data_IF_429054431089
#
_entry.id   IF_429054431089
#
_cell.length_a   1.000
_cell.length_b   1.000
_cell.length_c   1.000
_cell.angle_alpha   90.00
_cell.angle_beta   90.00
_cell.angle_gamma   90.00
#
_symmetry.space_group_name_H-M   'P 1'
#
loop_
_entity.id
_entity.type
_entity.pdbx_description
1 polymer ?
#
# COMPACT_ATOMS: atom_id res chain seq x y z
N UNK A 1 -19.35 -35.09 56.26
CA UNK A 1 -18.11 -34.15 55.99
C UNK A 1 -17.78 -33.85 54.62
N UNK A 2 -18.26 -34.46 53.75
CA UNK A 2 -18.30 -34.54 52.11
C UNK A 2 -18.62 -33.81 50.88
N UNK A 3 -19.97 -32.92 51.40
CA UNK A 3 -20.74 -32.28 50.61
C UNK A 3 -20.63 -31.35 50.35
N UNK A 4 -19.95 -30.17 51.17
CA UNK A 4 -19.60 -28.74 51.81
C UNK A 4 -18.31 -28.66 50.45
N UNK A 5 -17.16 -29.96 50.73
CA UNK A 5 -15.66 -29.50 50.35
C UNK A 5 -15.82 -29.83 48.91
N UNK A 6 -16.65 -30.58 48.27
CA UNK A 6 -17.55 -31.17 46.74
C UNK A 6 -17.63 -29.64 46.01
N UNK A 7 -18.73 -29.17 46.76
CA UNK A 7 -19.51 -27.38 45.88
C UNK A 7 -18.59 -26.83 46.27
N UNK A 8 -17.27 -26.33 47.22
CA UNK A 8 -16.75 -25.37 47.24
C UNK A 8 -15.62 -25.62 46.14
N UNK A 9 -15.21 -27.02 45.89
CA UNK A 9 -14.31 -27.02 44.43
C UNK A 9 -15.25 -26.93 43.59
N UNK A 10 -15.95 -27.04 43.03
CA UNK A 10 -16.73 -26.94 41.99
C UNK A 10 -16.70 -25.83 41.88
N UNK A 11 -17.65 -25.14 42.91
CA UNK A 11 -17.52 -23.86 42.22
C UNK A 11 -16.08 -22.74 42.34
N UNK A 12 -14.66 -23.30 42.88
CA UNK A 12 -14.04 -22.81 42.88
C UNK A 12 -12.95 -22.89 40.99
N UNK A 13 -13.86 -24.11 40.51
CA UNK A 13 -13.28 -24.53 38.85
C UNK A 13 -14.09 -23.86 37.97
N UNK A 14 -15.20 -23.52 38.30
CA UNK A 14 -16.54 -22.50 37.69
C UNK A 14 -15.90 -21.39 37.47
N UNK A 15 -15.64 -20.83 38.74
CA UNK A 15 -14.78 -18.90 38.67
C UNK A 15 -13.94 -19.19 38.35
N UNK A 16 -12.68 -20.35 37.84
CA UNK A 16 -11.25 -20.03 37.40
C UNK A 16 -11.98 -19.95 35.66
N UNK A 17 -12.96 -21.29 35.53
CA UNK A 17 -13.25 -21.24 33.66
C UNK A 17 -13.65 -20.01 33.35
N UNK A 18 -14.57 -19.45 34.14
CA UNK A 18 -15.05 -18.21 33.86
C UNK A 18 -13.99 -16.84 33.55
N UNK A 19 -13.21 -17.05 34.76
CA UNK A 19 -11.71 -15.76 34.67
C UNK A 19 -11.34 -16.24 33.37
N UNK A 20 -10.96 -17.33 32.74
CA UNK A 20 -10.27 -17.22 31.73
C UNK A 20 -10.48 -17.45 30.73
N UNK A 21 -12.42 -17.88 30.38
CA UNK A 21 -12.80 -17.25 29.25
C UNK A 21 -13.11 -15.73 29.06
N UNK A 22 -13.26 -15.01 30.45
CA UNK A 22 -13.39 -13.48 30.07
C UNK A 22 -12.22 -13.17 29.86
N UNK A 23 -10.89 -13.48 30.27
CA UNK A 23 -9.52 -13.20 29.81
C UNK A 23 -9.31 -13.07 28.44
N UNK A 24 -10.05 -14.31 27.50
CA UNK A 24 -9.35 -14.71 26.61
C UNK A 24 -10.31 -13.81 25.12
N UNK A 25 -11.76 -13.44 25.52
CA UNK A 25 -12.34 -12.77 24.87
C UNK A 25 -12.04 -11.30 25.02
N UNK A 26 -11.54 -10.50 26.44
CA UNK A 26 -10.76 -9.01 26.49
C UNK A 26 -9.78 -8.94 26.02
N UNK A 27 -9.09 -10.04 25.68
CA UNK A 27 -7.66 -10.12 24.73
C UNK A 27 -7.59 -10.06 23.06
N UNK A 28 -8.90 -10.29 22.64
CA UNK A 28 -9.07 -10.65 21.08
C UNK A 28 -8.93 -9.05 20.86
N UNK A 29 -8.41 -9.25 19.60
CA UNK A 29 -8.59 -7.78 19.18
C UNK A 29 -9.84 -7.54 18.41
N UNK A 30 -11.13 -8.00 19.28
CA UNK A 30 -12.55 -7.91 18.12
C UNK A 30 -13.80 -7.47 19.01
N UNK A 31 -14.15 -6.70 18.75
CA UNK A 31 -15.26 -6.03 19.65
C UNK A 31 -16.65 -6.98 19.70
N UNK A 32 -16.64 -7.62 20.93
CA UNK A 32 -17.65 -8.47 21.50
C UNK A 32 -18.80 -7.64 22.01
N UNK A 33 -20.09 -8.26 21.76
CA UNK A 33 -20.62 -7.96 23.26
C UNK A 33 -22.18 -8.82 22.64
N UNK A 34 -23.04 -9.36 24.19
CA UNK A 34 -23.81 -9.59 24.28
C UNK A 34 -25.04 -8.89 24.55
N UNK A 35 -26.04 -10.02 23.95
CA UNK A 35 -27.56 -9.15 24.31
C UNK A 35 -28.37 -10.19 24.97
N UNK A 36 -29.66 -9.75 25.43
CA UNK A 36 -30.98 -10.70 26.01
C UNK A 36 -31.62 -10.64 24.71
N UNK A 37 -32.53 -11.22 24.79
CA UNK A 37 -34.28 -11.68 23.74
C UNK A 37 -34.77 -10.51 23.53
N UNK A 38 -34.68 -9.27 24.47
CA UNK A 38 -35.01 -7.81 24.26
C UNK A 38 -33.91 -6.61 23.61
N UNK A 39 -33.18 -7.42 23.10
CA UNK A 39 -31.95 -6.61 22.14
C UNK A 39 -31.24 -6.12 23.11
N UNK A 40 -31.08 -6.00 24.54
CA UNK A 40 -30.79 -5.18 25.19
C UNK A 40 -29.09 -5.33 25.56
N UNK A 41 -28.39 -4.72 25.89
CA UNK A 41 -27.00 -5.80 26.07
C UNK A 41 -26.65 -5.76 26.98
N UNK A 42 -26.25 -6.95 27.62
CA UNK A 42 -25.82 -7.50 28.86
C UNK A 42 -24.24 -7.78 29.07
N UNK A 43 -23.29 -7.62 28.12
CA UNK A 43 -22.00 -7.30 28.18
C UNK A 43 -21.34 -6.46 27.15
N UNK A 44 -19.98 -6.02 27.31
CA UNK A 44 -19.22 -5.84 26.39
C UNK A 44 -18.20 -5.51 26.94
N UNK A 45 -17.05 -6.13 25.96
CA UNK A 45 -15.56 -6.48 26.14
C UNK A 45 -14.89 -5.11 25.90
N UNK A 46 -13.58 -4.43 26.39
CA UNK A 46 -12.72 -3.60 26.67
C UNK A 46 -12.83 -3.40 24.91
N UNK A 47 -12.17 -4.40 23.87
CA UNK A 47 -12.56 -4.05 22.22
C UNK A 47 -14.02 -3.40 22.02
N UNK A 48 -14.71 -3.63 22.29
CA UNK A 48 -16.09 -2.97 21.80
C UNK A 48 -15.92 -1.92 22.64
N UNK A 49 -15.77 -1.49 23.75
CA UNK A 49 -16.22 0.00 24.23
C UNK A 49 -15.10 0.97 23.77
N UNK A 50 -13.69 0.52 23.32
CA UNK A 50 -13.17 1.23 22.50
C UNK A 50 -13.60 1.55 21.34
N UNK A 51 -14.00 0.78 20.35
CA UNK A 51 -14.47 0.88 19.47
C UNK A 51 -15.92 2.05 19.42
N UNK A 52 -16.29 1.80 19.79
CA UNK A 52 -18.01 2.50 19.56
C UNK A 52 -17.82 3.11 20.80
N UNK A 53 -17.29 4.09 21.82
CA UNK A 53 -16.73 4.78 22.75
C UNK A 53 -17.67 5.05 23.78
N UNK A 54 -18.76 3.55 23.91
CA UNK A 54 -19.09 4.01 25.43
C UNK A 54 -18.66 2.68 26.17
N UNK A 55 -18.21 3.37 27.13
CA UNK A 55 -18.13 2.07 28.51
C UNK A 55 -19.06 1.25 28.84
N UNK A 56 -18.73 0.37 29.39
CA UNK A 56 -19.53 -1.29 29.64
C UNK A 56 -20.46 -1.06 30.18
N UNK A 57 -20.76 0.05 31.41
CA UNK A 57 -21.88 0.65 32.15
C UNK A 57 -22.52 1.74 31.60
N UNK A 58 -22.06 2.19 30.58
CA UNK A 58 -23.48 3.11 29.85
C UNK A 58 -23.82 2.21 28.56
N UNK A 59 -23.20 1.27 28.48
CA UNK A 59 -24.36 0.24 27.37
C UNK A 59 -25.40 -0.76 28.53
N UNK A 60 -24.64 -1.51 28.94
CA UNK A 60 -25.40 -2.43 29.47
C UNK A 60 -27.18 -1.94 29.92
N UNK A 61 -27.87 -3.33 29.16
CA UNK A 61 -29.41 -2.40 29.45
C UNK A 61 -29.81 -1.60 28.50
N UNK A 62 -29.14 -1.08 27.75
CA UNK A 62 -30.06 -0.42 26.44
C UNK A 62 -29.92 -1.33 25.58
N UNK A 63 -30.42 -0.87 24.50
CA UNK A 63 -30.70 -1.41 23.07
C UNK A 63 -29.56 -0.86 22.38
N UNK A 64 -29.03 -2.54 21.53
CA UNK A 64 -27.77 -2.09 21.33
C UNK A 64 -27.83 -1.45 19.73
N UNK A 65 -29.08 -1.39 19.33
CA UNK A 65 -28.75 -0.68 17.79
C UNK A 65 -28.93 1.02 18.55
N UNK A 66 -28.92 1.38 19.81
CA UNK A 66 -28.81 3.10 20.29
C UNK A 66 -26.88 3.31 20.38
N UNK A 67 -26.57 2.19 20.69
CA UNK A 67 -25.15 2.38 20.89
C UNK A 67 -24.18 1.90 19.94
N UNK A 68 -24.40 0.98 18.89
CA UNK A 68 -24.21 0.29 17.60
C UNK A 68 -24.37 1.31 16.51
N UNK A 69 -25.53 1.75 16.33
CA UNK A 69 -25.98 2.61 15.33
C UNK A 69 -25.72 2.59 14.21
N UNK A 70 -25.87 0.99 13.65
CA UNK A 70 -24.98 0.36 12.01
C UNK A 70 -26.35 0.42 11.15
N UNK A 71 -25.98 0.78 9.97
CA UNK A 71 -26.84 0.79 8.96
C UNK A 71 -27.89 -0.50 8.43
N UNK A 72 -27.87 -1.38 9.13
CA UNK A 72 -28.83 -2.31 9.77
C UNK A 72 -29.76 -2.54 10.65
N UNK A 73 -29.40 -1.38 11.74
CA UNK A 73 -29.92 -1.79 13.18
C UNK A 73 -31.59 -1.27 12.95
N UNK A 74 -32.31 -0.51 11.42
CA UNK A 74 -33.21 -0.12 11.86
C UNK A 74 -34.30 -1.28 10.85
N UNK A 75 -33.88 -1.48 9.66
CA UNK A 75 -35.11 -2.02 9.24
C UNK A 75 -34.34 -3.74 8.99
N UNK A 76 -33.45 -4.34 8.43
CA UNK A 76 -32.73 -5.78 8.58
C UNK A 76 -32.00 -5.98 9.91
N UNK A 77 -32.22 -6.00 10.56
CA UNK A 77 -31.66 -5.95 11.93
C UNK A 77 -30.51 -7.60 12.49
N UNK A 78 -29.86 -8.12 11.96
CA UNK A 78 -28.75 -9.00 11.25
C UNK A 78 -29.24 -10.05 12.94
N UNK A 79 -29.14 -9.42 13.98
CA UNK A 79 -29.47 -10.07 15.84
C UNK A 79 -30.33 -10.73 15.38
N UNK A 80 -31.30 -9.95 15.56
CA UNK A 80 -32.49 -9.92 15.18
C UNK A 80 -33.12 -11.78 14.64
N UNK A 81 -32.49 -11.00 13.23
CA UNK A 81 -32.56 -12.35 12.34
C UNK A 81 -32.01 -13.49 12.55
N UNK A 82 -31.03 -13.32 13.47
CA UNK A 82 -30.47 -14.86 14.31
C UNK A 82 -31.15 -15.44 15.03
N UNK A 83 -31.70 -14.59 16.10
CA UNK A 83 -32.52 -14.89 17.14
C UNK A 83 -34.18 -15.14 16.72
N UNK A 84 -34.76 -15.10 15.36
CA UNK A 84 -35.69 -15.54 15.27
C UNK A 84 -35.86 -16.95 14.09
N UNK A 85 -34.67 -17.24 13.60
CA UNK A 85 -34.45 -18.16 12.78
C UNK A 85 -33.46 -19.13 13.31
N UNK A 86 -32.35 -18.90 14.51
CA UNK A 86 -31.58 -19.63 15.29
C UNK A 86 -30.72 -19.94 14.31
N UNK A 87 -30.06 -19.68 13.24
CA UNK A 87 -29.19 -19.59 12.24
C UNK A 87 -28.10 -18.61 12.29
N UNK A 88 -26.84 -19.29 12.73
CA UNK A 88 -25.39 -17.76 13.15
C UNK A 88 -25.27 -17.57 11.33
N UNK A 89 -24.94 -16.11 11.50
CA UNK A 89 -24.49 -15.18 10.31
C UNK A 89 -23.03 -15.41 10.38
N UNK A 90 -22.12 -15.26 9.55
CA UNK A 90 -20.74 -14.81 9.79
C UNK A 90 -20.38 -13.99 8.38
N UNK A 91 -19.67 -13.44 8.76
CA UNK A 91 -18.98 -12.60 7.96
C UNK A 91 -19.47 -11.38 7.22
N UNK A 92 -20.41 -10.93 8.08
CA UNK A 92 -21.70 -9.86 7.47
C UNK A 92 -20.75 -8.66 7.35
N UNK A 93 -20.68 -8.34 6.32
CA UNK A 93 -20.13 -6.72 6.24
C UNK A 93 -21.12 -5.45 6.37
N UNK A 94 -20.87 -4.52 7.31
CA UNK A 94 -21.87 -3.13 7.52
C UNK A 94 -20.60 -2.24 8.03
N UNK A 95 -21.46 -1.21 8.41
CA UNK A 95 -21.08 -0.41 9.33
C UNK A 95 -21.32 -0.48 10.57
N UNK A 96 -20.69 0.34 11.95
CA UNK A 96 -21.26 0.52 13.04
C UNK A 96 -21.29 2.16 13.21
N UNK A 97 -21.74 3.59 13.75
CA UNK A 97 -20.94 4.04 14.41
C UNK A 97 -20.63 4.48 15.84
N UNK A 98 -19.31 5.42 15.69
CA UNK A 98 -19.08 5.20 17.28
C UNK A 98 -19.86 6.58 18.62
N UNK A 99 -19.86 7.00 19.60
CA UNK A 99 -20.62 8.00 19.86
C UNK A 99 -20.59 9.51 19.46
N UNK A 100 -19.67 9.43 18.71
CA UNK A 100 -18.85 10.45 18.09
C UNK A 100 -19.70 10.91 16.82
N UNK A 101 -20.22 9.55 16.04
CA UNK A 101 -20.81 9.73 14.73
C UNK A 101 -19.90 9.58 13.69
N UNK A 102 -18.84 8.82 14.04
CA UNK A 102 -17.55 8.65 13.36
C UNK A 102 -18.28 7.19 12.77
N UNK A 103 -18.55 7.03 11.36
CA UNK A 103 -18.41 5.66 10.66
C UNK A 103 -17.38 4.72 10.46
N UNK A 104 -17.72 3.24 10.99
CA UNK A 104 -16.53 2.22 11.46
C UNK A 104 -17.40 1.42 10.29
N UNK A 105 -16.22 0.84 9.16
CA UNK A 105 -16.90 -0.04 8.22
C UNK A 105 -16.10 -1.61 9.23
N UNK A 106 -17.42 -2.68 9.52
CA UNK A 106 -17.14 -3.73 10.53
C UNK A 106 -17.10 -5.05 10.08
N UNK A 107 -16.74 -5.95 10.55
CA UNK A 107 -17.04 -7.59 9.84
C UNK A 107 -17.67 -8.14 11.32
N UNK A 108 -18.77 -8.81 10.75
CA UNK A 108 -19.75 -9.19 12.29
C UNK A 108 -19.45 -10.42 11.77
N UNK A 109 -19.86 -11.51 12.95
CA UNK A 109 -20.17 -12.12 13.56
C UNK A 109 -21.21 -12.82 14.05
N UNK A 110 -22.25 -13.69 13.99
CA UNK A 110 -23.79 -13.08 14.75
C UNK A 110 -24.14 -14.87 15.29
N UNK A 111 -24.14 -14.67 16.29
CA UNK A 111 -25.15 -16.31 17.00
C UNK A 111 -26.10 -15.79 17.98
N UNK A 112 -26.52 -17.30 18.36
CA UNK A 112 -27.66 -16.97 19.52
C UNK A 112 -26.60 -18.21 20.29
N UNK A 113 -27.57 -17.23 21.80
CA UNK A 113 -26.47 -17.48 22.87
C UNK A 113 -28.27 -18.97 23.92
N UNK A 114 -27.49 -19.95 23.79
CA UNK A 114 -28.45 -21.49 24.57
C UNK A 114 -28.30 -21.16 25.84
N UNK A 115 -28.98 -21.52 26.37
CA UNK A 115 -29.31 -21.92 28.08
C UNK A 115 -28.73 -23.39 28.16
N UNK A 116 -28.73 -24.30 29.34
CA UNK A 116 -27.83 -25.52 29.21
C UNK A 116 -29.34 -26.34 28.41
N UNK A 117 -30.42 -25.94 28.55
CA UNK A 117 -31.57 -26.54 28.06
C UNK A 117 -31.69 -26.74 26.90
N UNK A 118 -30.95 -25.77 25.78
CA UNK A 118 -31.14 -25.36 24.62
C UNK A 118 -31.93 -24.35 24.10
N UNK A 119 -32.64 -23.72 25.57
CA UNK A 119 -33.54 -22.62 24.96
C UNK A 119 -32.50 -21.29 24.95
N UNK A 120 -32.91 -20.71 23.63
CA UNK A 120 -32.55 -19.44 23.20
C UNK A 120 -32.40 -18.12 24.33
N UNK A 121 -31.55 -17.51 24.83
CA UNK A 121 -31.82 -16.58 26.20
C UNK A 121 -31.13 -14.91 25.44
N UNK A 122 -30.67 -15.51 24.25
CA UNK A 122 -30.25 -14.09 24.02
C UNK A 122 -29.23 -13.92 22.54
N UNK A 123 -28.46 -13.39 22.15
CA UNK A 123 -27.55 -13.07 20.77
C UNK A 123 -25.64 -12.98 21.50
N UNK A 124 -25.45 -13.13 21.21
CA UNK A 124 -23.51 -12.45 20.88
C UNK A 124 -23.30 -12.51 19.49
N UNK A 125 -22.49 -10.80 19.41
CA UNK A 125 -22.30 -10.45 18.42
C UNK A 125 -20.72 -9.80 18.40
N UNK A 126 -19.96 -10.41 17.69
CA UNK A 126 -18.61 -10.52 17.35
C UNK A 126 -18.28 -9.07 15.86
N UNK A 127 -17.56 -8.43 16.11
CA UNK A 127 -17.39 -7.44 15.10
C UNK A 127 -15.43 -6.71 15.00
N UNK A 128 -15.45 -6.68 13.88
CA UNK A 128 -13.70 -6.44 13.44
C UNK A 128 -14.05 -4.88 12.60
N UNK A 129 -13.04 -4.01 13.34
CA UNK A 129 -12.33 -2.87 12.05
C UNK A 129 -12.11 -3.45 11.03
N UNK A 130 -12.64 -2.95 9.75
CA UNK A 130 -12.03 -3.37 8.61
C UNK A 130 -11.63 -2.12 7.69
N UNK A 131 -11.28 -1.00 8.59
CA UNK A 131 -11.24 0.38 7.73
C UNK A 131 -9.94 0.22 6.94
N UNK A 132 -9.04 0.08 7.48
CA UNK A 132 -7.54 -0.64 6.75
C UNK A 132 -7.92 -1.44 6.10
N UNK A 133 -8.78 -2.64 5.51
CA UNK A 133 -8.57 -3.12 4.84
C UNK A 133 -9.61 -2.42 3.36
N UNK A 134 -10.52 -1.85 3.77
CA UNK A 134 -11.29 -1.34 2.77
C UNK A 134 -10.84 -0.08 1.97
N UNK A 135 -9.82 0.38 3.19
CA UNK A 135 -9.02 1.90 2.55
C UNK A 135 -7.58 0.45 1.41
N UNK A 136 -7.23 -0.28 1.44
CA UNK A 136 -6.43 -1.15 0.37
C UNK A 136 -7.04 -1.93 -0.35
N UNK A 137 -8.63 -2.12 -0.41
CA UNK A 137 -9.42 -2.27 -1.34
C UNK A 137 -9.59 -1.09 -2.58
N UNK A 138 -10.22 0.11 -1.69
CA UNK A 138 -10.24 1.19 -2.24
C UNK A 138 -8.89 1.59 -3.52
N UNK A 139 -7.66 1.65 -2.55
CA UNK A 139 -6.43 1.64 -2.87
C UNK A 139 -6.48 1.36 -4.38
N UNK A 140 -6.25 -0.13 -4.32
CA UNK A 140 -6.45 -0.99 -5.07
C UNK A 140 -6.85 -0.88 -6.55
N UNK A 141 -8.56 -0.52 -6.60
CA UNK A 141 -9.53 -0.43 -7.19
C UNK A 141 -8.90 1.47 -7.78
N UNK A 142 -9.20 2.05 -7.48
CA UNK A 142 -8.66 3.45 -7.62
C UNK A 142 -6.94 3.35 -8.65
N UNK A 143 -6.28 2.47 -8.56
CA UNK A 143 -5.39 2.31 -9.28
C UNK A 143 -5.13 1.40 -10.41
N UNK A 144 -6.58 0.03 -10.49
CA UNK A 144 -6.95 -0.29 -11.98
C UNK A 144 -7.89 0.63 -12.40
N UNK A 145 -8.56 1.65 -12.09
CA UNK A 145 -9.09 2.79 -12.78
C UNK A 145 -8.48 3.88 -13.14
N UNK A 146 -7.08 4.26 -12.85
CA UNK A 146 -6.47 5.16 -13.18
C UNK A 146 -5.20 4.90 -14.10
N UNK A 147 -4.74 3.26 -14.08
CA UNK A 147 -4.33 2.43 -15.20
C UNK A 147 -5.35 2.42 -16.56
N UNK A 148 -6.58 2.18 -16.46
CA UNK A 148 -7.72 1.55 -17.65
C UNK A 148 -7.88 3.22 -18.34
N UNK A 149 -7.82 4.37 -17.45
CA UNK A 149 -7.91 5.75 -18.14
C UNK A 149 -6.82 6.13 -18.87
N UNK A 150 -5.85 6.00 -18.14
CA UNK A 150 -4.64 6.09 -19.17
C UNK A 150 -4.32 5.46 -19.86
N UNK A 151 -4.43 4.33 -20.13
CA UNK A 151 -4.69 3.10 -21.44
C UNK A 151 -5.51 3.83 -22.74
N UNK A 152 -6.52 3.67 -21.83
CA UNK A 152 -7.65 4.11 -22.92
C UNK A 152 -7.07 5.58 -23.70
N UNK A 153 -6.53 6.78 -23.22
CA UNK A 153 -6.13 7.47 -23.21
C UNK A 153 -5.02 7.93 -24.37
N UNK A 154 -4.01 7.14 -24.40
CA UNK A 154 -2.87 6.39 -25.41
C UNK A 154 -3.44 5.86 -26.17
N UNK A 155 -3.96 5.05 -26.43
CA UNK A 155 -5.54 4.24 -26.95
C UNK A 155 -5.87 4.94 -27.92
N UNK A 156 -6.57 6.16 -27.66
CA UNK A 156 -7.87 6.78 -28.46
C UNK A 156 -6.44 7.86 -28.77
N UNK A 157 -5.65 8.12 -28.80
CA UNK A 157 -4.22 9.13 -29.73
C UNK A 157 -4.11 8.06 -30.72
N UNK A 158 -3.24 6.96 -30.45
CA UNK A 158 -3.17 6.00 -31.32
C UNK A 158 -4.34 6.08 -32.45
N UNK A 159 -5.24 5.41 -31.97
CA UNK A 159 -6.76 5.30 -33.04
C UNK A 159 -6.61 6.46 -33.80
N UNK A 160 -6.82 7.60 -33.40
CA UNK A 160 -6.81 9.35 -33.77
C UNK A 160 -5.62 9.22 -35.11
N UNK A 161 -4.47 8.92 -34.81
CA UNK A 161 -3.61 9.23 -35.25
C UNK A 161 -3.53 8.45 -36.74
N UNK A 162 -3.65 7.27 -36.23
CA UNK A 162 -3.84 6.05 -37.32
C UNK A 162 -4.94 6.04 -38.25
N UNK A 163 -6.37 7.00 -38.04
CA UNK A 163 -7.26 7.19 -38.84
C UNK A 163 -6.59 8.44 -40.02
N UNK A 164 -6.36 9.76 -39.24
CA UNK A 164 -5.59 10.24 -40.04
C UNK A 164 -4.75 10.15 -40.75
N UNK A 165 -3.78 9.02 -40.81
CA UNK A 165 -3.19 8.92 -41.51
C UNK A 165 -3.60 7.89 -42.52
N UNK A 166 -4.61 7.08 -42.61
CA UNK A 166 -5.21 6.21 -43.42
C UNK A 166 -6.57 7.23 -44.50
N UNK A 167 -6.84 7.92 -43.60
CA UNK A 167 -7.96 8.82 -44.72
C UNK A 167 -7.67 9.95 -45.06
N UNK A 168 -6.66 10.52 -44.73
CA UNK A 168 -5.71 11.34 -45.65
C UNK A 168 -4.30 10.68 -45.94
N UNK A 169 -4.40 9.46 -46.46
CA UNK A 169 -2.89 8.90 -47.11
C UNK A 169 -2.28 9.41 -48.54
N UNK A 170 -3.38 10.07 -48.92
CA UNK A 170 -3.03 10.58 -50.50
C UNK A 170 -2.59 12.59 -50.53
N UNK A 171 -3.45 12.80 -49.39
CA UNK A 171 -3.38 14.59 -49.20
C UNK A 171 -2.01 14.95 -47.89
N UNK A 172 -1.70 14.26 -47.45
CA UNK A 172 -0.71 14.61 -46.43
C UNK A 172 1.14 14.41 -46.89
N UNK A 173 1.53 15.51 -47.00
CA UNK A 173 2.97 15.09 -47.39
C UNK A 173 3.71 14.24 -46.23
N UNK A 174 4.99 14.14 -46.75
CA UNK A 174 6.02 13.13 -46.25
C UNK A 174 6.37 13.23 -44.68
N UNK A 175 6.45 14.77 -44.57
CA UNK A 175 7.01 15.48 -43.45
C UNK A 175 5.97 15.24 -42.28
N UNK A 176 4.21 15.40 -42.85
CA UNK A 176 3.41 15.63 -41.83
C UNK A 176 3.02 13.88 -41.34
N UNK A 177 3.53 13.05 -42.76
CA UNK A 177 3.33 11.47 -42.11
C UNK A 177 4.21 10.90 -41.18
N UNK A 178 5.09 11.44 -41.31
CA UNK A 178 6.97 11.34 -40.16
C UNK A 178 6.13 11.81 -38.92
N UNK A 179 5.55 12.72 -39.21
CA UNK A 179 5.37 13.39 -37.74
C UNK A 179 3.99 12.73 -37.16
N UNK A 180 3.30 12.33 -37.37
CA UNK A 180 1.90 11.11 -37.04
C UNK A 180 2.88 9.92 -36.69
N UNK A 181 3.61 9.39 -37.49
CA UNK A 181 4.65 7.96 -37.23
C UNK A 181 5.00 8.19 -35.98
N UNK A 182 6.18 9.64 -35.51
CA UNK A 182 6.93 10.05 -34.17
C UNK A 182 5.50 9.50 -33.74
N UNK A 183 4.38 10.24 -33.06
CA UNK A 183 3.66 10.46 -32.39
C UNK A 183 2.84 9.11 -31.81
N UNK A 184 2.79 8.04 -33.14
CA UNK A 184 2.37 6.74 -33.00
C UNK A 184 2.80 6.02 -32.04
N UNK A 185 4.26 5.86 -32.52
CA UNK A 185 5.60 5.42 -31.81
C UNK A 185 6.01 5.76 -30.38
N UNK A 186 5.77 7.05 -29.98
CA UNK A 186 5.78 7.64 -28.62
C UNK A 186 4.52 6.99 -27.94
N UNK A 187 3.84 6.75 -28.14
CA UNK A 187 2.98 6.34 -27.78
C UNK A 187 2.60 5.26 -27.25
N UNK A 188 3.06 4.24 -28.41
CA UNK A 188 3.21 2.67 -28.29
C UNK A 188 4.26 2.27 -27.19
N UNK A 189 5.32 2.97 -26.99
CA UNK A 189 6.94 3.18 -25.99
C UNK A 189 5.85 3.38 -24.50
N UNK A 190 5.22 4.22 -24.67
CA UNK A 190 4.76 4.95 -23.03
C UNK A 190 3.87 3.57 -22.90
N UNK A 191 2.52 3.08 -23.46
CA UNK A 191 1.62 2.26 -23.01
C UNK A 191 2.36 0.39 -22.74
N UNK A 192 3.59 0.76 -23.63
CA UNK A 192 4.39 -0.43 -22.94
C UNK A 192 5.06 -0.54 -21.98
N UNK A 193 5.70 1.01 -21.64
CA UNK A 193 6.47 0.93 -20.08
C UNK A 193 5.37 0.80 -19.16
N UNK A 194 4.12 1.45 -19.33
CA UNK A 194 2.72 1.19 -18.11
C UNK A 194 2.77 -0.30 -18.05
N UNK A 195 2.45 -0.62 -18.97
CA UNK A 195 2.15 -2.22 -19.03
C UNK A 195 3.31 -3.03 -18.03
N UNK A 196 4.84 -3.07 -18.48
CA UNK A 196 6.05 -3.02 -17.76
C UNK A 196 5.92 -3.08 -16.66
N UNK A 197 5.57 -2.23 -16.27
CA UNK A 197 5.84 -1.45 -14.50
C UNK A 197 4.65 -1.85 -14.33
N UNK A 198 3.15 -2.10 -14.36
CA UNK A 198 2.14 -2.44 -13.78
C UNK A 198 2.50 -3.77 -13.30
N UNK A 199 3.06 -4.65 -14.53
CA UNK A 199 3.56 -6.24 -14.52
C UNK A 199 3.95 -6.16 -12.93
N UNK A 200 5.64 -5.49 -13.37
CA UNK A 200 6.51 -5.82 -12.25
C UNK A 200 6.25 -5.19 -11.03
N UNK A 201 4.96 -4.04 -11.08
CA UNK A 201 3.90 -3.74 -9.48
C UNK A 201 3.41 -5.02 -8.91
N UNK A 202 2.79 -5.70 -9.79
CA UNK A 202 1.78 -6.96 -9.47
C UNK A 202 2.86 -7.89 -8.98
N UNK A 203 3.56 -8.15 -9.48
CA UNK A 203 4.91 -9.38 -9.13
C UNK A 203 5.36 -8.68 -7.80
N UNK A 204 5.80 -7.80 -7.32
CA UNK A 204 6.54 -6.95 -6.70
C UNK A 204 5.28 -7.30 -5.11
N UNK A 205 3.93 -7.19 -5.28
CA UNK A 205 2.87 -6.65 -4.47
C UNK A 205 2.18 -8.45 -3.95
N UNK A 206 2.93 -9.25 -4.40
CA UNK A 206 2.37 -10.64 -4.74
C UNK A 206 3.58 -11.40 -3.89
N UNK A 207 4.72 -10.37 -3.41
CA UNK A 207 5.69 -11.16 -2.91
C UNK A 207 6.75 -12.67 -3.87
N UNK A 208 6.49 -12.60 -5.32
CA UNK A 208 6.89 -13.35 -6.46
C UNK A 208 7.86 -12.29 -7.35
N UNK A 209 8.36 -11.41 -6.76
CA UNK A 209 9.54 -10.96 -7.46
C UNK A 209 10.80 -12.14 -6.55
N UNK A 210 11.07 -12.60 -7.99
CA UNK A 210 12.49 -13.16 -7.79
C UNK A 210 13.13 -12.66 -8.22
N UNK A 211 14.08 -12.48 -7.44
CA UNK A 211 15.55 -11.66 -7.63
C UNK A 211 16.79 -12.75 -8.00
N UNK A 212 17.67 -12.52 -9.36
CA UNK A 212 18.30 -12.77 -9.72
C UNK A 212 19.86 -12.37 -9.31
N UNK A 213 20.24 -13.04 -8.58
CA UNK A 213 21.74 -12.58 -7.36
C UNK A 213 23.05 -12.97 -7.81
N UNK A 214 23.66 -12.24 -8.18
CA UNK A 214 25.08 -12.45 -9.05
C UNK A 214 26.31 -11.27 -8.51
N UNK A 215 27.29 -11.76 -8.41
CA UNK A 215 28.40 -10.78 -8.11
C UNK A 215 28.42 -9.84 -9.14
N UNK A 216 27.96 -8.53 -8.74
CA UNK A 216 27.87 -7.59 -9.16
C UNK A 216 28.88 -6.21 -9.00
N UNK A 217 29.03 -5.67 -10.09
CA UNK A 217 30.15 -4.41 -10.10
C UNK A 217 29.46 -3.09 -10.17
N UNK A 218 28.82 -1.96 -9.13
CA UNK A 218 27.87 -1.28 -9.28
C UNK A 218 28.82 0.23 -9.98
N UNK A 219 29.84 -0.01 -9.85
CA UNK A 219 30.88 0.96 -10.94
C UNK A 219 30.65 0.94 -12.04
N UNK A 220 30.63 -0.24 -12.65
CA UNK A 220 30.59 -0.82 -13.85
C UNK A 220 28.94 -0.43 -14.46
N UNK A 221 27.93 -0.99 -14.35
CA UNK A 221 26.53 -0.82 -13.73
C UNK A 221 26.44 0.79 -14.02
N UNK A 222 26.56 1.74 -13.19
CA UNK A 222 26.75 3.33 -12.69
C UNK A 222 27.34 4.08 -14.44
N UNK A 223 28.00 3.87 -14.39
CA UNK A 223 29.11 4.34 -15.41
C UNK A 223 28.24 3.95 -16.78
N UNK A 224 28.26 2.62 -16.94
CA UNK A 224 27.65 1.98 -18.42
C UNK A 224 26.29 2.92 -18.67
N UNK A 225 25.98 3.29 -17.12
CA UNK A 225 24.46 4.23 -17.72
C UNK A 225 24.68 5.52 -17.61
N UNK A 226 25.61 6.24 -16.76
CA UNK A 226 26.61 7.95 -17.10
C UNK A 226 26.79 7.84 -18.34
N UNK A 227 27.31 6.91 -19.17
CA UNK A 227 27.11 6.80 -20.44
C UNK A 227 26.32 7.16 -21.17
N UNK A 228 25.23 6.23 -21.40
CA UNK A 228 23.93 6.34 -22.18
C UNK A 228 22.98 7.46 -21.85
N UNK A 229 23.15 8.07 -20.65
CA UNK A 229 21.90 9.30 -19.93
C UNK A 229 23.33 10.74 -20.51
N UNK A 230 24.35 10.66 -20.74
CA UNK A 230 25.24 11.96 -21.42
C UNK A 230 24.85 12.59 -22.53
N UNK A 231 24.42 12.22 -23.58
CA UNK A 231 23.64 12.47 -24.87
C UNK A 231 22.40 13.59 -24.33
N UNK A 232 21.93 12.21 -23.61
CA UNK A 232 19.88 12.92 -23.47
C UNK A 232 20.57 14.03 -22.48
N UNK A 233 21.30 14.31 -21.08
CA UNK A 233 21.45 15.41 -20.48
C UNK A 233 21.80 16.90 -21.49
N UNK A 234 23.19 16.26 -22.39
CA UNK A 234 23.51 17.67 -22.97
C UNK A 234 22.69 17.90 -24.23
N UNK A 235 21.21 17.20 -24.30
CA UNK A 235 20.78 18.04 -25.32
C UNK A 235 19.44 18.62 -24.36
N UNK A 236 19.43 18.43 -23.19
CA UNK A 236 18.87 19.53 -22.41
C UNK A 236 19.45 20.93 -21.70
N UNK A 237 20.71 20.51 -21.64
CA UNK A 237 21.30 21.30 -21.45
C UNK A 237 21.84 21.18 -19.92
N UNK A 238 21.83 19.77 -19.47
CA UNK A 238 22.06 19.54 -18.17
C UNK A 238 23.34 19.12 -18.14
N UNK A 239 23.91 19.19 -17.35
CA UNK A 239 25.28 18.73 -16.78
C UNK A 239 25.30 17.38 -15.86
N UNK A 240 25.75 16.35 -16.61
CA UNK A 240 25.82 15.27 -15.86
C UNK A 240 26.81 15.00 -15.53
N UNK A 241 27.16 14.07 -13.84
CA UNK A 241 28.67 14.07 -13.57
C UNK A 241 28.56 13.01 -12.55
N UNK A 242 29.61 12.01 -12.44
CA UNK A 242 29.54 11.06 -11.61
C UNK A 242 30.68 11.41 -10.64
N UNK A 243 30.97 11.46 -9.65
CA UNK A 243 31.47 11.88 -8.41
C UNK A 243 31.94 10.91 -7.11
N UNK A 244 32.50 9.57 -7.73
CA UNK A 244 33.28 8.46 -6.94
C UNK A 244 34.19 9.04 -6.32
N UNK A 245 34.37 8.99 -4.73
CA UNK A 245 35.46 8.92 -4.19
C UNK A 245 36.54 7.59 -3.92
N UNK A 246 35.99 6.66 -4.00
CA UNK A 246 36.94 5.13 -4.08
C UNK A 246 35.83 4.55 -5.12
N UNK A 247 36.58 3.18 -5.40
CA UNK A 247 36.09 2.13 -5.77
C UNK A 247 35.00 1.90 -5.05
N UNK A 248 34.01 0.98 -5.72
CA UNK A 248 32.90 0.64 -4.74
C UNK A 248 33.09 -1.39 -4.80
N UNK A 249 33.02 -1.70 -3.58
CA UNK A 249 33.29 -3.62 -3.63
C UNK A 249 31.81 -4.21 -4.38
N UNK A 250 32.59 -5.26 -4.69
CA UNK A 250 31.43 -6.35 -5.81
C UNK A 250 30.28 -6.68 -4.36
N UNK A 251 29.09 -6.40 -5.09
CA UNK A 251 28.03 -6.91 -4.27
C UNK A 251 27.55 -8.03 -4.60
N UNK A 252 26.82 -8.54 -3.95
CA UNK A 252 25.72 -9.80 -4.69
C UNK A 252 24.07 -9.19 -4.68
N UNK A 253 23.76 -8.50 -6.00
CA UNK A 253 22.97 -8.05 -6.12
C UNK A 253 22.15 -8.83 -7.65
N UNK A 254 21.16 -8.21 -7.95
CA UNK A 254 20.52 -8.48 -9.27
C UNK A 254 20.75 -7.13 -10.02
N UNK A 255 21.98 -6.85 -11.03
CA UNK A 255 22.29 -6.30 -11.54
C UNK A 255 21.05 -5.53 -12.58
N UNK A 256 20.11 -6.17 -13.25
CA UNK A 256 19.31 -5.49 -14.22
C UNK A 256 18.30 -5.05 -13.64
N UNK A 257 17.67 -5.20 -12.46
CA UNK A 257 16.94 -4.86 -11.71
C UNK A 257 17.54 -3.67 -10.84
N UNK A 258 18.80 -3.25 -10.62
CA UNK A 258 19.42 -2.17 -10.00
C UNK A 258 19.36 -1.29 -10.90
N UNK A 259 19.97 -1.70 -11.89
CA UNK A 259 19.82 -0.84 -13.45
C UNK A 259 18.37 -0.06 -13.65
N UNK A 260 17.57 -1.16 -13.32
CA UNK A 260 15.97 -0.30 -13.52
C UNK A 260 15.57 0.96 -12.56
N UNK A 261 15.83 0.49 -10.99
CA UNK A 261 16.37 1.68 -10.13
C UNK A 261 17.32 2.85 -10.76
N UNK A 262 18.10 2.71 -11.21
CA UNK A 262 18.71 3.99 -11.20
C UNK A 262 18.25 4.57 -12.67
N UNK A 263 18.14 3.84 -13.56
CA UNK A 263 17.49 4.67 -14.91
C UNK A 263 15.86 5.41 -14.48
N UNK A 264 14.90 4.62 -13.42
CA UNK A 264 14.02 5.65 -12.87
C UNK A 264 14.14 6.97 -12.29
N UNK A 265 15.69 6.97 -11.41
CA UNK A 265 15.96 8.07 -10.47
C UNK A 265 16.79 8.87 -11.51
N UNK A 266 17.21 8.45 -12.48
CA UNK A 266 17.84 9.30 -13.63
C UNK A 266 17.06 10.07 -14.42
N UNK A 267 15.98 9.38 -14.88
CA UNK A 267 14.74 9.71 -15.81
C UNK A 267 14.12 11.14 -15.02
N UNK A 268 13.88 10.37 -13.60
CA UNK A 268 13.53 11.30 -12.85
C UNK A 268 14.06 12.82 -12.75
N UNK A 269 15.16 12.43 -12.22
CA UNK A 269 16.44 14.02 -12.43
C UNK A 269 16.42 14.90 -13.41
N UNK A 270 16.30 13.96 -14.46
CA UNK A 270 16.87 14.58 -16.06
C UNK A 270 14.92 15.59 -16.09
N UNK A 271 13.85 15.15 -15.91
CA UNK A 271 12.71 14.95 -16.52
C UNK A 271 12.43 16.74 -15.47
N UNK A 272 13.08 16.66 -14.24
CA UNK A 272 12.56 17.55 -13.16
C UNK A 272 13.59 18.72 -12.99
N UNK A 273 14.94 18.55 -13.15
CA UNK A 273 16.09 19.16 -13.42
C UNK A 273 15.35 20.70 -14.37
N UNK A 274 16.19 21.94 -13.75
CA UNK A 274 15.71 23.34 -14.95
C UNK A 274 16.89 23.34 -15.72
N UNK A 275 16.57 23.86 -16.79
CA UNK A 275 17.33 24.34 -17.68
C UNK A 275 18.75 24.82 -17.07
N UNK A 276 20.06 24.35 -17.87
CA UNK A 276 21.32 24.50 -17.32
C UNK A 276 21.75 23.89 -15.75
N UNK A 277 20.72 23.21 -15.66
CA UNK A 277 21.01 22.42 -14.16
C UNK A 277 22.42 21.52 -13.95
N UNK A 278 22.50 20.86 -12.63
CA UNK A 278 23.34 19.89 -12.53
C UNK A 278 22.70 18.33 -12.10
N UNK A 279 22.94 17.09 -12.68
CA UNK A 279 22.77 15.72 -11.87
C UNK A 279 23.82 15.23 -11.66
N UNK A 280 24.23 14.92 -10.49
CA UNK A 280 25.68 14.29 -9.72
C UNK A 280 24.81 13.09 -9.23
N UNK A 281 26.02 12.06 -9.92
CA UNK A 281 25.61 11.10 -9.21
C UNK A 281 27.12 10.79 -7.72
N UNK A 282 26.81 10.45 -7.18
CA UNK A 282 27.59 9.86 -5.94
C UNK A 282 27.47 8.76 -5.12
N UNK A 283 28.63 8.23 -4.92
CA UNK A 283 28.87 6.72 -4.79
C UNK A 283 29.95 7.06 -3.49
N UNK A 284 29.28 5.97 -2.36
CA UNK A 284 30.32 5.96 -1.12
C UNK A 284 29.72 4.90 -0.04
N UNK A 285 31.51 4.17 0.03
CA UNK A 285 30.85 2.74 0.88
C UNK A 285 31.37 3.09 2.64
N UNK A 286 30.46 2.04 3.04
CA UNK A 286 30.43 2.53 4.65
C UNK A 286 30.86 0.78 4.76
N UNK A 287 30.81 0.33 5.91
CA UNK A 287 31.64 -0.76 6.68
C UNK A 287 30.16 -1.87 6.38
N UNK A 288 29.26 -1.54 6.00
CA UNK A 288 27.80 -2.12 6.41
C UNK A 288 27.27 -2.29 4.71
N UNK A 289 26.93 -0.88 4.12
CA UNK A 289 26.67 -0.41 3.12
C UNK A 289 27.66 0.12 1.96
N UNK A 290 26.62 -0.27 0.77
CA UNK A 290 26.89 0.53 -0.22
C UNK A 290 25.79 1.31 -0.48
N UNK A 291 26.44 2.76 -0.82
CA UNK A 291 25.52 3.85 -0.82
C UNK A 291 25.72 4.46 -2.56
N UNK A 292 24.22 5.07 -3.04
CA UNK A 292 24.25 5.63 -4.40
C UNK A 292 23.51 6.92 -3.79
N UNK A 293 23.66 8.05 -4.47
CA UNK A 293 22.93 8.77 -4.29
C UNK A 293 22.71 9.84 -5.75
N UNK A 294 21.81 9.84 -6.14
CA UNK A 294 21.67 10.79 -7.04
C UNK A 294 20.93 12.00 -6.91
N UNK A 295 21.69 13.50 -7.33
CA UNK A 295 21.84 14.59 -6.68
C UNK A 295 21.11 15.29 -8.39
N UNK A 296 19.93 16.38 -8.21
CA UNK A 296 19.26 17.24 -8.66
C UNK A 296 18.93 18.39 -8.05
N UNK A 297 19.23 19.55 -9.58
CA UNK A 297 18.98 20.68 -9.31
C UNK A 297 17.83 21.05 -10.06
N UNK A 298 16.52 20.52 -9.48
CA UNK A 298 15.35 20.82 -10.03
C UNK A 298 14.77 21.72 -9.31
N UNK A 299 12.80 21.65 -9.75
CA UNK A 299 11.67 21.74 -9.26
C UNK A 299 11.30 21.60 -7.24
N UNK A 300 12.38 20.69 -6.82
CA UNK A 300 12.25 19.89 -5.48
C UNK A 300 10.57 19.20 -5.71
N UNK A 301 10.61 18.84 -4.02
CA UNK A 301 9.32 18.36 -3.62
C UNK A 301 9.07 19.13 -2.42
N UNK A 302 7.65 19.17 -2.58
CA UNK A 302 6.81 20.29 -1.83
C UNK A 302 6.90 18.88 -0.20
N UNK A 303 6.67 19.62 0.99
CA UNK A 303 7.07 18.68 2.00
C UNK A 303 5.80 17.76 2.18
N UNK A 304 4.85 18.27 2.13
CA UNK A 304 2.99 17.37 2.04
C UNK A 304 3.43 15.79 1.32
N UNK A 305 4.26 15.84 -0.16
CA UNK A 305 4.34 15.07 -0.56
C UNK A 305 5.27 14.06 -0.17
N UNK A 306 6.76 14.73 0.27
CA UNK A 306 7.41 14.05 0.55
C UNK A 306 7.24 12.34 1.42
N UNK A 307 6.05 12.01 2.54
CA UNK A 307 6.18 11.18 2.97
C UNK A 307 5.40 9.52 1.74
N UNK A 308 4.69 10.22 0.67
CA UNK A 308 4.08 9.86 -0.06
C UNK A 308 4.35 9.41 -1.46
N UNK A 309 5.64 9.97 -1.83
CA UNK A 309 6.33 10.05 -3.28
C UNK A 309 7.09 8.51 -3.67
N UNK A 310 6.99 7.79 -2.70
CA UNK A 310 7.13 6.20 -2.71
C UNK A 310 6.50 5.38 -3.06
N UNK A 311 4.72 6.11 -2.78
CA UNK A 311 3.63 5.27 -3.04
C UNK A 311 3.75 5.37 -4.53
N UNK A 312 2.77 4.03 -5.24
CA UNK A 312 2.41 3.67 -6.24
C UNK A 312 1.28 4.92 -6.75
N UNK A 313 1.63 5.44 -7.76
CA UNK A 313 0.80 5.97 -8.70
C UNK A 313 0.83 7.55 -8.04
N UNK A 314 1.40 7.78 -6.71
CA UNK A 314 1.73 9.45 -6.12
C UNK A 314 2.08 10.01 -6.99
N UNK A 315 1.67 11.38 -7.29
CA UNK A 315 1.59 12.22 -8.07
C UNK A 315 1.92 13.72 -7.79
N UNK A 316 2.87 14.34 -7.19
CA UNK A 316 2.80 15.70 -6.48
C UNK A 316 1.89 16.96 -7.36
N UNK A 317 1.43 17.75 -6.55
CA UNK A 317 0.62 19.10 -7.41
C UNK A 317 1.02 19.72 -8.09
N UNK A 318 2.78 19.95 -8.25
CA UNK A 318 3.43 20.57 -8.90
C UNK A 318 4.17 19.86 -10.01
N UNK A 319 3.84 18.45 -9.83
CA UNK A 319 4.03 17.31 -11.66
C UNK A 319 3.11 16.84 -12.16
N UNK A 320 1.73 17.15 -11.41
CA UNK A 320 0.90 17.05 -12.61
C UNK A 320 0.88 17.11 -14.06
N UNK A 321 1.56 17.98 -14.93
CA UNK A 321 1.45 18.17 -15.93
C UNK A 321 2.54 17.75 -16.59
N UNK A 322 3.38 17.11 -16.39
CA UNK A 322 4.71 16.25 -16.59
C UNK A 322 4.33 14.54 -16.72
N UNK A 323 4.56 14.05 -17.98
CA UNK A 323 4.27 13.10 -18.27
C UNK A 323 5.14 12.01 -17.21
N UNK A 324 4.26 10.61 -16.76
CA UNK A 324 4.89 9.46 -16.29
C UNK A 324 3.30 9.37 -15.27
N UNK A 325 3.87 7.54 -14.55
CA UNK A 325 2.45 7.53 -14.22
C UNK A 325 2.59 6.78 -12.34
N UNK A 326 3.45 7.55 -12.25
CA UNK A 326 4.07 7.25 -10.80
C UNK A 326 4.48 6.08 -9.80
N UNK A 327 4.67 5.72 -11.18
CA UNK A 327 4.87 3.87 -10.63
C UNK A 327 6.43 4.06 -10.14
N UNK A 328 7.38 4.72 -11.37
CA UNK A 328 8.75 4.52 -11.24
C UNK A 328 9.56 4.26 -9.85
N UNK A 329 8.73 5.54 -8.70
CA UNK A 329 9.48 5.57 -7.42
C UNK A 329 9.34 4.51 -6.56
N UNK A 330 8.46 3.88 -6.93
CA UNK A 330 7.34 2.38 -5.71
C UNK A 330 7.69 1.47 -6.36
N UNK A 331 8.59 1.15 -7.57
CA UNK A 331 9.18 0.26 -8.11
C UNK A 331 10.72 0.34 -7.43
N UNK A 332 11.41 1.30 -7.70
CA UNK A 332 13.02 1.74 -6.85
C UNK A 332 12.81 1.34 -5.58
N UNK A 333 11.50 1.90 -4.92
CA UNK A 333 11.53 1.38 -3.37
C UNK A 333 11.32 -0.14 -2.94
N UNK A 334 10.63 -0.47 -4.04
CA UNK A 334 10.17 -2.34 -3.89
C UNK A 334 11.41 -3.10 -4.27
N UNK A 335 12.22 -2.71 -5.16
CA UNK A 335 13.82 -3.86 -5.63
C UNK A 335 14.49 -3.22 -4.46
N UNK A 336 14.90 -2.13 -3.81
CA UNK A 336 15.70 -1.99 -3.38
C UNK A 336 15.61 -2.48 -2.05
N UNK A 337 14.43 -2.47 -1.94
CA UNK A 337 13.44 -3.67 -0.32
C UNK A 337 13.94 -5.01 -0.52
N UNK A 338 13.75 -5.41 -1.57
CA UNK A 338 14.04 -6.75 -1.75
C UNK A 338 15.37 -7.63 -1.84
N UNK A 339 16.68 -6.40 -2.22
CA UNK A 339 17.59 -6.44 -2.17
C UNK A 339 18.15 -6.22 -0.26
N UNK A 340 17.82 -6.17 0.62
CA UNK A 340 17.64 -5.74 1.95
C UNK A 340 17.98 -4.63 2.33
N UNK A 341 17.92 -3.63 1.17
CA UNK A 341 18.40 -1.87 1.08
C UNK A 341 17.33 -1.22 1.57
N UNK A 342 17.51 0.57 1.30
CA UNK A 342 16.65 0.92 1.72
C UNK A 342 17.15 2.53 0.36
N UNK A 343 15.61 2.85 0.44
CA UNK A 343 15.81 3.85 -0.73
C UNK A 343 15.16 5.40 0.64
N UNK A 344 15.60 5.95 0.28
CA UNK A 344 15.63 7.30 0.99
C UNK A 344 15.51 8.65 -0.22
N UNK A 345 14.51 9.75 0.42
CA UNK A 345 14.61 10.84 -0.57
C UNK A 345 14.79 12.44 0.51
N UNK A 346 16.05 13.34 0.46
CA UNK A 346 15.82 14.87 1.13
C UNK A 346 15.29 15.67 -0.51
N UNK A 347 14.74 16.42 0.23
CA UNK A 347 14.45 17.84 -1.02
C UNK A 347 13.98 18.45 -0.38
N UNK A 348 14.03 19.91 -0.83
CA UNK A 348 13.55 21.30 -0.62
C UNK A 348 12.67 21.81 -1.97
N UNK A 349 11.43 22.65 -1.98
CA UNK A 349 10.89 23.34 -3.38
C UNK A 349 11.32 24.16 -3.54
N UNK A 350 11.83 23.72 -4.93
CA UNK A 350 12.88 25.00 -5.63
C UNK A 350 14.79 24.86 -5.43
N UNK A 351 15.30 24.02 -4.13
CA UNK A 351 16.66 23.79 -4.48
C UNK A 351 16.65 22.35 -5.11
N UNK A 352 15.87 21.30 -5.18
CA UNK A 352 16.16 19.98 -6.25
C UNK A 352 16.17 18.95 -4.95
N UNK A 353 16.17 17.49 -5.59
CA UNK A 353 16.22 16.16 -4.68
C UNK A 353 17.41 15.56 -4.60
N UNK A 354 17.49 14.90 -3.11
CA UNK A 354 18.57 14.08 -2.91
C UNK A 354 17.75 12.82 -3.27
N UNK A 355 17.92 11.33 -3.93
CA UNK A 355 17.68 10.23 -3.48
C UNK A 355 18.64 9.42 -3.20
N UNK A 356 18.42 8.33 -2.50
CA UNK A 356 19.72 7.26 -1.97
C UNK A 356 18.96 6.55 -1.96
N UNK A 357 19.86 5.97 -2.55
CA UNK A 357 20.22 3.91 -2.89
C UNK A 357 21.22 3.51 -1.50
N UNK A 358 20.21 2.80 -0.57
CA UNK A 358 21.31 2.05 0.36
C UNK A 358 21.97 0.56 0.14
N UNK A 359 22.62 -0.40 -0.41
CA UNK A 359 22.62 -1.41 -0.30
C UNK A 359 23.30 -2.57 0.28
N UNK A 360 23.04 -3.22 1.30
CA UNK A 360 24.11 -4.20 2.48
C UNK A 360 25.23 -4.70 1.33
N UNK A 361 26.47 -4.31 1.55
CA UNK A 361 27.45 -5.05 1.47
C UNK A 361 28.15 -6.71 0.93
N UNK A 362 27.24 -7.04 2.65
CA UNK A 362 27.41 -8.46 2.33
C UNK A 362 25.72 -8.87 2.64
N UNK A 363 25.26 -9.69 1.87
CA UNK A 363 24.23 -10.04 1.82
C UNK A 363 23.74 -11.27 3.22
N UNK A 364 23.56 -11.04 4.22
CA UNK A 364 23.02 -11.69 5.31
C UNK A 364 22.31 -13.01 4.51
N UNK A 365 22.70 -14.24 4.76
CA UNK A 365 22.20 -15.33 4.28
C UNK A 365 20.80 -15.31 5.59
N UNK A 366 20.04 -15.08 5.46
CA UNK A 366 18.77 -15.16 6.72
C UNK A 366 16.93 -14.34 5.85
N UNK A 367 16.86 -16.09 5.35
CA UNK A 367 15.34 -15.88 4.94
C UNK A 367 14.34 -15.79 6.19
N UNK A 368 14.34 -14.32 6.06
CA UNK A 368 13.03 -13.66 7.05
C UNK A 368 11.92 -13.11 6.45
N UNK A 369 11.28 -13.92 6.30
CA UNK A 369 9.65 -13.22 5.78
C UNK A 369 9.26 -12.17 6.90
N UNK A 370 9.53 -10.99 6.35
CA UNK A 370 9.30 -9.86 6.85
C UNK A 370 7.66 -9.86 7.35
N UNK A 371 7.48 -10.55 8.87
CA UNK A 371 6.29 -10.16 9.74
C UNK A 371 5.72 -8.82 9.40
N UNK A 372 4.97 -8.25 8.90
CA UNK A 372 3.73 -6.86 8.82
C UNK A 372 3.85 -6.83 10.50
N UNK A 373 4.64 -5.64 10.66
CA UNK A 373 4.56 -5.19 12.52
C UNK A 373 3.15 -4.80 12.28
N UNK A 374 2.78 -5.09 14.08
CA UNK A 374 1.66 -5.04 14.89
C UNK A 374 1.05 -3.53 14.38
#
# INVERSE_FOLDING_TARGET
>A
MNDKDSAANENNRLSRDLTFYRFIIDSLPVGVFTVNSELKITSLNPWAQKMTGYSAQEATGRYCGEILRGGMCKADCPLKAVLDRERPMVQLETTIQDRYGNTIPVRKNIAGLLDATGKLIGGVEAFQDISYIKTLERQKANLVSMIAHDMKSSLAILGGFSLRLLSKAADIGKEEQHKYLGIITKELGKLESLVNDFLELSHLQSGELKLNFSATSLDRELLELFEAYQPKAAQQGIKLEIANAEPLPIIEADANRLNRVFNNLLDNALKFSKEKGKITIVTQETDQDVIVKIIDQGVGINAKDLPYIFDPFHRGESTKKKEGFGLGLAIVKAIVEGHGGRARVESELGKGSIFTVVLPRDRKSGGGKAQPGI
#
